data_IF_331083631649
#
_entry.id   IF_331083631649
#
_cell.length_a   1.000
_cell.length_b   1.000
_cell.length_c   1.000
_cell.angle_alpha   90.00
_cell.angle_beta   90.00
_cell.angle_gamma   90.00
#
_symmetry.space_group_name_H-M   'P 1'
#
loop_
_entity.id
_entity.type
_entity.pdbx_description
1 polymer ?
#
# COMPACT_ATOMS: atom_id res chain seq x y z
N UNK A 1 18.65 5.61 -5.23
CA UNK A 1 17.67 4.36 -4.41
C UNK A 1 16.49 4.61 -4.79
N UNK A 2 15.56 3.29 -5.19
CA UNK A 2 14.25 3.65 -5.31
C UNK A 2 13.26 3.06 -4.36
N UNK A 3 11.82 3.61 -4.59
CA UNK A 3 11.03 3.20 -2.94
C UNK A 3 9.77 2.83 -4.01
N UNK A 4 8.98 2.09 -3.54
CA UNK A 4 7.89 1.84 -3.28
C UNK A 4 7.30 2.51 -2.09
N UNK A 5 6.24 3.60 -2.40
CA UNK A 5 5.66 4.69 -1.33
C UNK A 5 4.17 4.03 -0.84
N UNK A 6 3.74 3.56 -0.12
CA UNK A 6 2.22 3.16 0.06
C UNK A 6 1.67 4.22 1.19
N UNK A 7 0.55 4.59 0.59
CA UNK A 7 0.02 5.95 1.32
C UNK A 7 -1.16 5.62 2.13
N UNK A 8 -0.66 5.74 3.79
CA UNK A 8 -1.46 5.40 4.69
C UNK A 8 -2.18 6.60 5.32
N UNK A 9 -3.68 6.61 5.69
CA UNK A 9 -4.25 7.44 6.26
C UNK A 9 -3.74 8.53 6.83
N UNK A 10 -3.83 7.45 8.34
CA UNK A 10 -3.39 7.83 9.31
C UNK A 10 -1.83 8.02 9.71
N UNK A 11 -1.08 7.05 9.14
CA UNK A 11 0.65 6.69 9.37
C UNK A 11 1.32 7.78 8.45
N UNK A 12 0.84 8.27 6.98
CA UNK A 12 1.33 9.01 6.28
C UNK A 12 1.93 7.72 5.25
N UNK A 13 3.05 8.46 4.35
CA UNK A 13 3.58 7.76 3.30
C UNK A 13 4.43 6.67 4.37
N UNK A 14 4.78 5.05 3.48
CA UNK A 14 5.78 4.07 4.41
C UNK A 14 6.38 4.01 2.95
N UNK A 15 7.83 3.72 3.16
CA UNK A 15 8.79 3.87 2.40
C UNK A 15 9.20 2.46 2.02
N UNK A 16 9.47 1.69 1.09
CA UNK A 16 9.78 -0.25 0.76
C UNK A 16 10.72 0.00 -0.58
N UNK A 17 12.22 -0.57 -0.18
CA UNK A 17 12.78 -0.62 -1.32
C UNK A 17 12.02 -1.23 -2.79
N UNK A 18 12.41 -0.62 -3.51
CA UNK A 18 12.01 -1.18 -5.23
C UNK A 18 12.72 -2.53 -5.51
N UNK A 19 12.39 -3.19 -5.78
CA UNK A 19 12.62 -4.72 -6.35
C UNK A 19 12.61 -4.04 -8.14
N UNK A 20 14.18 -3.95 -9.10
CA UNK A 20 13.98 -4.17 -10.17
C UNK A 20 13.88 -5.13 -11.10
N UNK A 21 13.15 -6.40 -10.36
CA UNK A 21 12.31 -7.34 -10.81
C UNK A 21 11.00 -7.15 -11.32
N UNK A 22 10.38 -6.26 -10.92
CA UNK A 22 9.33 -6.07 -10.69
C UNK A 22 8.62 -4.74 -11.30
N UNK A 23 7.71 -4.56 -11.98
CA UNK A 23 7.17 -3.13 -12.19
C UNK A 23 6.95 -2.17 -11.01
N UNK A 24 6.64 -1.07 -10.64
CA UNK A 24 5.97 -0.40 -9.66
C UNK A 24 4.57 -0.45 -9.14
N UNK A 25 3.61 -0.87 -10.48
CA UNK A 25 2.59 -1.27 -10.10
C UNK A 25 2.54 -2.32 -9.29
N UNK A 26 2.99 -3.20 -10.05
CA UNK A 26 2.97 -4.79 -9.44
C UNK A 26 3.62 -4.82 -8.15
N UNK A 27 4.92 -4.23 -7.51
CA UNK A 27 5.54 -4.10 -6.27
C UNK A 27 4.50 -3.67 -5.33
N UNK A 28 3.59 -2.40 -5.92
CA UNK A 28 3.07 -1.57 -4.82
C UNK A 28 1.67 -2.41 -4.11
N UNK A 29 0.71 -3.24 -5.20
CA UNK A 29 0.09 -3.96 -5.02
C UNK A 29 0.52 -5.33 -4.31
N UNK A 30 1.57 -6.08 -4.46
CA UNK A 30 1.56 -6.97 -3.80
C UNK A 30 2.44 -6.50 -2.29
N UNK A 31 2.97 -5.55 -1.98
CA UNK A 31 3.21 -4.84 -0.64
C UNK A 31 1.84 -4.59 0.14
N UNK A 32 1.20 -3.76 -0.31
CA UNK A 32 -0.33 -3.52 0.07
C UNK A 32 -1.10 -4.48 0.27
N UNK A 33 -1.08 -5.85 -0.21
CA UNK A 33 -2.14 -6.97 0.07
C UNK A 33 -1.34 -7.78 1.01
N UNK A 34 0.00 -7.14 1.62
CA UNK A 34 0.71 -8.37 1.85
C UNK A 34 0.58 -7.44 3.58
N UNK A 35 0.38 -6.25 3.91
CA UNK A 35 0.50 -5.23 4.83
C UNK A 35 -1.40 -5.30 5.03
N UNK A 36 -2.25 -5.28 4.34
CA UNK A 36 -3.56 -4.98 4.70
C UNK A 36 -4.18 -5.80 4.32
N UNK A 37 -5.89 -5.66 4.53
CA UNK A 37 -6.74 -7.08 4.25
C UNK A 37 -7.89 -5.51 3.30
N UNK A 38 -8.44 -6.31 2.91
CA UNK A 38 -9.45 -6.02 1.84
C UNK A 38 -10.57 -5.65 2.78
N UNK A 39 -11.24 -4.67 2.90
CA UNK A 39 -12.76 -4.48 3.59
C UNK A 39 -14.19 -4.00 2.44
N UNK A 40 -14.92 -4.58 2.59
CA UNK A 40 -16.18 -4.37 1.35
C UNK A 40 -17.07 -5.46 1.10
N UNK A 41 -17.97 -5.25 0.63
CA UNK A 41 -18.14 -3.73 0.51
C UNK A 41 -18.95 -2.92 1.44
N UNK A 42 -19.01 -2.00 1.49
CA UNK A 42 -19.62 -1.00 2.20
C UNK A 42 -19.31 0.78 2.32
N UNK A 43 -19.65 1.26 2.84
CA UNK A 43 -19.15 2.86 3.40
C UNK A 43 -17.75 2.85 3.45
N UNK A 44 -17.02 2.10 4.20
CA UNK A 44 -15.60 1.88 4.97
C UNK A 44 -14.87 0.72 3.58
N UNK A 45 -15.23 0.88 2.32
CA UNK A 45 -14.35 -0.21 1.55
C UNK A 45 -12.83 0.53 1.26
N UNK A 46 -12.52 -0.33 1.26
CA UNK A 46 -10.77 -0.49 0.78
C UNK A 46 -10.03 -1.50 1.41
N UNK A 47 -8.77 -0.92 1.57
CA UNK A 47 -7.73 -2.00 2.49
C UNK A 47 -7.03 -1.44 3.67
N UNK A 48 -7.12 -2.01 4.69
CA UNK A 48 -6.85 -1.29 5.59
C UNK A 48 -6.01 -2.34 6.49
N UNK A 49 -4.83 -2.03 7.30
CA UNK A 49 -3.92 -2.22 7.83
C UNK A 49 -4.66 -3.20 9.43
N UNK A 50 -3.82 -3.48 9.52
CA UNK A 50 -4.20 -4.66 11.24
C UNK A 50 -4.71 -3.39 12.23
N UNK A 51 -4.36 -2.26 12.19
CA UNK A 51 -4.42 -1.45 13.08
C UNK A 51 -5.47 -0.11 12.25
N UNK A 52 -6.07 -0.40 11.77
CA UNK A 52 -7.20 0.37 10.91
C UNK A 52 -6.67 1.37 9.98
N UNK A 53 -5.72 1.19 9.65
CA UNK A 53 -4.99 2.51 8.58
C UNK A 53 -5.58 2.24 7.14
N UNK A 54 -6.39 3.19 6.55
CA UNK A 54 -6.33 2.78 5.23
C UNK A 54 -5.33 3.12 4.63
N UNK A 55 -4.73 2.30 3.72
CA UNK A 55 -4.04 2.38 2.13
C UNK A 55 -4.86 3.05 0.80
N UNK A 56 -4.68 4.40 0.99
CA UNK A 56 -5.46 4.56 -0.05
C UNK A 56 -4.78 5.19 -1.64
N UNK A 57 -3.30 4.61 -1.78
CA UNK A 57 -2.67 4.57 -3.18
C UNK A 57 -1.11 4.38 -2.68
N UNK A 58 -0.52 3.92 -3.76
CA UNK A 58 0.87 4.36 -3.91
C UNK A 58 1.30 4.75 -4.87
N UNK A 59 2.76 4.89 -4.96
CA UNK A 59 3.67 5.07 -6.08
C UNK A 59 5.15 4.82 -6.00
N UNK A 60 5.64 4.94 -7.12
CA UNK A 60 7.36 4.73 -6.93
C UNK A 60 7.72 6.09 -6.96
N UNK A 61 9.24 6.14 -6.85
CA UNK A 61 10.22 7.34 -6.56
C UNK A 61 11.45 6.49 -7.50
#
# INVERSE_FOLDING_TARGET
MKYVILLLMMEGPLYFPFDNKLNCYQQGYELMTSIAKYQGPGPNQGWYTDQGDLVYGYYCE
#
